data_IF_798613876124
#
_entry.id   IF_798613876124
#
_cell.length_a   1.000
_cell.length_b   1.000
_cell.length_c   1.000
_cell.angle_alpha   90.00
_cell.angle_beta   90.00
_cell.angle_gamma   90.00
#
_symmetry.space_group_name_H-M   'P 1'
#
loop_
_entity.id
_entity.type
_entity.pdbx_description
1 polymer ?
#
# COMPACT_ATOMS: atom_id res chain seq x y z
N UNK A 1 23.28 -13.07 -17.81
CA UNK A 1 21.90 -13.71 -18.76
C UNK A 1 20.72 -13.75 -18.24
N UNK A 2 20.61 -11.88 -17.79
CA UNK A 2 19.51 -11.67 -18.48
C UNK A 2 18.02 -11.42 -17.95
N UNK A 3 18.01 -9.98 -17.03
CA UNK A 3 16.66 -9.65 -16.44
C UNK A 3 16.20 -8.17 -16.58
N UNK A 4 15.59 -8.04 -17.97
CA UNK A 4 15.06 -7.40 -18.87
C UNK A 4 13.38 -7.55 -18.75
N UNK A 5 13.19 -7.95 -17.66
CA UNK A 5 11.30 -8.29 -17.37
C UNK A 5 11.06 -7.39 -16.78
N UNK A 6 11.73 -6.87 -15.30
CA UNK A 6 11.35 -6.28 -14.04
C UNK A 6 10.77 -5.06 -14.03
N UNK A 7 11.06 -4.34 -15.33
CA UNK A 7 10.75 -2.73 -14.97
C UNK A 7 8.90 -2.55 -15.73
N UNK A 8 8.23 -3.49 -16.22
CA UNK A 8 6.82 -3.24 -16.42
C UNK A 8 6.05 -3.79 -15.14
N UNK A 9 6.49 -4.85 -14.73
CA UNK A 9 5.75 -5.21 -13.62
C UNK A 9 6.09 -4.15 -12.80
N UNK A 10 6.79 -3.90 -12.28
CA UNK A 10 7.38 -2.78 -10.69
C UNK A 10 6.68 -1.89 -11.01
N UNK A 11 5.93 -1.23 -12.22
CA UNK A 11 5.91 0.16 -12.47
C UNK A 11 3.67 -0.08 -12.93
N UNK A 12 3.93 -1.24 -13.19
CA UNK A 12 1.85 -1.37 -12.87
C UNK A 12 1.84 -1.94 -11.46
N UNK A 13 2.99 -2.38 -10.35
CA UNK A 13 2.46 -2.59 -8.98
C UNK A 13 2.64 -1.27 -8.49
N UNK A 14 3.67 -0.55 -8.70
CA UNK A 14 3.48 0.88 -8.39
C UNK A 14 2.51 2.15 -8.15
N UNK A 15 1.73 1.70 -9.87
CA UNK A 15 0.42 2.92 -9.93
C UNK A 15 -0.53 1.95 -9.08
N UNK A 16 -0.87 0.35 -9.03
CA UNK A 16 -1.44 -0.36 -8.54
C UNK A 16 -2.38 -0.11 -7.16
N UNK A 17 -1.04 0.12 -6.51
CA UNK A 17 -0.45 0.32 -4.52
C UNK A 17 -1.11 2.19 -4.72
N UNK A 18 -0.63 2.52 -5.38
CA UNK A 18 -1.17 4.15 -5.06
C UNK A 18 -2.67 4.24 -5.61
N UNK A 19 -3.05 3.96 -6.75
CA UNK A 19 -4.53 3.47 -6.72
C UNK A 19 -5.45 2.85 -5.42
N UNK A 20 -4.48 1.86 -4.90
CA UNK A 20 -5.36 1.27 -4.09
C UNK A 20 -5.89 2.13 -2.56
N UNK A 21 -4.31 3.22 -1.96
CA UNK A 21 -4.40 3.79 -1.78
C UNK A 21 -5.02 5.48 -1.82
N UNK A 22 -5.74 5.46 -2.93
CA UNK A 22 -6.54 6.50 -3.64
C UNK A 22 -8.06 6.38 -2.79
N UNK A 23 -8.28 5.23 -3.31
CA UNK A 23 -9.58 4.32 -2.75
C UNK A 23 -9.96 4.51 -1.13
N UNK A 24 -9.10 4.08 -0.59
CA UNK A 24 -8.72 3.81 0.83
C UNK A 24 -9.26 5.22 1.45
N UNK A 25 -8.15 6.45 1.21
CA UNK A 25 -8.61 7.77 1.56
C UNK A 25 -9.79 8.07 2.26
N UNK A 26 -10.78 7.93 1.49
CA UNK A 26 -12.10 8.33 1.33
C UNK A 26 -12.92 7.78 3.10
N UNK A 27 -12.88 6.82 2.53
CA UNK A 27 -13.42 5.69 3.30
C UNK A 27 -12.73 5.98 5.30
N UNK A 28 -11.49 6.24 5.12
CA UNK A 28 -10.32 6.00 6.51
C UNK A 28 -10.79 7.82 7.09
N UNK A 29 -11.16 8.89 6.38
CA UNK A 29 -11.77 10.40 6.45
C UNK A 29 -13.16 10.28 7.00
N UNK A 30 -13.67 9.47 6.60
CA UNK A 30 -15.30 8.73 7.44
C UNK A 30 -14.73 8.06 8.42
N UNK A 31 -14.00 7.40 8.55
CA UNK A 31 -14.22 6.64 9.72
C UNK A 31 -12.86 7.15 11.52
N UNK A 32 -12.56 8.58 10.74
CA UNK A 32 -11.12 8.71 11.41
C UNK A 32 -11.60 9.44 12.87
N UNK A 33 -12.80 9.18 13.27
CA UNK A 33 -13.09 9.58 14.69
C UNK A 33 -13.12 8.39 15.26
N UNK A 34 -13.41 7.06 14.90
CA UNK A 34 -13.75 5.81 15.14
C UNK A 34 -12.01 5.42 15.67
N UNK A 35 -10.99 5.41 14.58
CA UNK A 35 -10.01 4.98 14.93
C UNK A 35 -9.53 6.19 16.03
N UNK A 36 -9.60 7.07 16.30
CA UNK A 36 -9.01 7.60 17.03
C UNK A 36 -9.39 7.55 18.53
N UNK A 37 -10.74 7.19 18.62
CA UNK A 37 -11.80 7.06 19.53
C UNK A 37 -10.69 5.49 20.09
N UNK A 38 -10.41 4.66 19.37
CA UNK A 38 -10.32 3.45 19.58
C UNK A 38 -8.44 3.14 19.75
N UNK A 39 -8.16 4.50 19.01
CA UNK A 39 -6.01 4.67 18.87
C UNK A 39 -5.74 3.41 18.32
N UNK A 40 -6.32 2.62 17.60
CA UNK A 40 -5.91 1.14 16.50
C UNK A 40 -6.51 1.87 15.23
N UNK A 41 -6.62 1.36 13.98
CA UNK A 41 -6.75 1.23 12.76
C UNK A 41 -7.78 -0.63 13.17
N UNK A 42 -8.84 0.07 12.62
CA UNK A 42 -10.26 -0.91 12.64
C UNK A 42 -9.83 -2.43 11.88
N UNK A 43 -10.05 -3.47 12.25
CA UNK A 43 -9.22 -4.90 11.88
C UNK A 43 -10.34 -4.90 10.14
N UNK A 44 -11.31 -4.77 10.18
CA UNK A 44 -11.94 -4.94 8.47
C UNK A 44 -11.14 -4.11 7.85
N UNK A 45 -10.60 -2.61 7.93
CA UNK A 45 -9.49 -1.85 7.12
C UNK A 45 -8.29 -2.25 7.25
N UNK A 46 -7.14 -2.77 7.94
CA UNK A 46 -6.01 -3.71 8.23
C UNK A 46 -6.29 -4.87 7.25
N UNK A 47 -7.43 -5.30 7.59
CA UNK A 47 -7.34 -6.85 6.66
C UNK A 47 -7.43 -6.35 5.23
N UNK A 48 -8.21 -5.77 4.53
CA UNK A 48 -8.20 -4.75 3.46
C UNK A 48 -6.97 -4.18 2.96
N UNK A 49 -6.58 -3.60 3.93
CA UNK A 49 -5.10 -2.97 3.41
C UNK A 49 -3.97 -4.42 3.34
N UNK A 50 -4.07 -5.28 4.27
CA UNK A 50 -3.18 -6.49 3.89
C UNK A 50 -3.35 -7.20 2.30
N UNK A 51 -4.34 -7.15 1.86
CA UNK A 51 -5.09 -7.81 0.73
C UNK A 51 -4.76 -7.07 -0.22
N UNK A 52 -4.64 -5.76 0.20
CA UNK A 52 -4.42 -4.66 -1.32
C UNK A 52 -2.81 -4.33 -1.60
N UNK A 53 -1.78 -5.21 -0.62
CA UNK A 53 -0.52 -5.14 -0.29
C UNK A 53 0.13 -4.16 0.20
N UNK A 54 -0.41 -3.24 0.80
CA UNK A 54 -0.26 -1.95 1.20
C UNK A 54 1.10 -1.80 2.72
N UNK A 55 0.93 -3.23 3.16
CA UNK A 55 2.33 -3.59 4.17
C UNK A 55 3.04 -3.97 4.07
N UNK A 56 3.33 -4.54 2.50
CA UNK A 56 4.19 -5.53 1.34
C UNK A 56 4.87 -4.23 0.96
N UNK A 57 4.78 -3.16 0.67
CA UNK A 57 5.28 -2.33 -0.29
C UNK A 57 6.90 -2.08 -0.43
N UNK A 58 7.93 -2.08 0.77
CA UNK A 58 9.03 -1.85 1.00
C UNK A 58 9.29 -3.46 1.62
N UNK A 59 8.98 -4.81 1.58
CA UNK A 59 9.09 -5.95 1.85
C UNK A 59 9.73 -6.34 0.56
N UNK A 60 11.18 -7.27 1.05
CA UNK A 60 11.81 -7.56 -0.16
C UNK A 60 10.90 -9.06 -1.00
N UNK A 61 11.32 -9.01 -2.33
CA UNK A 61 10.47 -9.29 -3.27
C UNK A 61 10.86 -11.07 -3.61
N UNK A 62 11.93 -11.73 -2.55
CA UNK A 62 12.59 -13.00 -1.99
C UNK A 62 11.38 -13.24 -1.18
N UNK A 63 10.44 -12.58 -0.09
CA UNK A 63 9.23 -12.78 0.99
C UNK A 63 8.21 -12.49 0.30
N UNK A 64 7.49 -12.08 -0.90
CA UNK A 64 6.42 -12.08 -1.70
C UNK A 64 6.07 -10.71 -1.11
N UNK A 65 7.31 -9.46 -0.98
CA UNK A 65 6.60 -8.07 -1.28
C UNK A 65 6.74 -7.48 -2.44
N UNK A 66 7.46 -6.20 -2.51
CA UNK A 66 7.51 -5.35 -3.58
C UNK A 66 8.66 -4.78 -4.10
N UNK A 67 9.38 -4.58 -2.80
CA UNK A 67 11.09 -3.85 -3.01
C UNK A 67 10.60 -2.73 -3.47
N UNK A 68 9.55 -1.95 -3.49
CA UNK A 68 9.15 -0.35 -3.48
C UNK A 68 10.13 0.69 -3.43
N UNK A 69 10.59 1.12 -4.23
CA UNK A 69 10.98 2.48 -4.39
C UNK A 69 11.54 3.39 -3.14
N UNK A 70 11.35 3.82 -1.87
CA UNK A 70 11.31 4.71 -0.68
C UNK A 70 10.21 6.13 -1.18
N UNK A 71 10.57 6.68 -1.85
CA UNK A 71 9.66 7.46 -2.66
C UNK A 71 7.98 7.53 -3.15
N UNK A 72 8.35 5.99 -3.41
CA UNK A 72 6.50 5.48 -3.53
C UNK A 72 5.83 4.91 -2.15
N UNK A 73 6.62 4.45 -1.49
CA UNK A 73 6.34 4.72 0.29
C UNK A 73 5.56 5.53 0.73
N UNK A 74 6.25 7.11 0.51
CA UNK A 74 6.08 8.32 0.72
C UNK A 74 4.78 8.67 -0.12
N UNK A 75 5.10 8.40 -1.41
CA UNK A 75 3.64 9.10 -2.01
C UNK A 75 2.21 8.34 -1.77
N UNK A 76 2.41 6.87 -1.11
CA UNK A 76 0.99 6.31 -0.70
C UNK A 76 0.70 6.73 0.62
N UNK A 77 1.78 6.57 1.50
CA UNK A 77 1.39 7.19 2.54
C UNK A 77 1.08 8.47 3.01
N UNK A 78 1.07 9.53 1.97
CA UNK A 78 0.86 11.10 2.25
C UNK A 78 -0.23 10.92 1.15
N UNK A 79 -0.76 9.72 0.72
CA UNK A 79 -1.91 9.76 0.04
C UNK A 79 -3.58 9.21 0.79
N UNK A 80 -3.06 8.56 2.37
CA UNK A 80 -4.18 7.59 2.92
C UNK A 80 -4.45 8.72 4.17
#
# INVERSE_FOLDING_TARGET
>A
MTAAGTASETAGTRQDLFAAAENFAPEIAARAAEIETNRFLPQDIADRFAEAGLYRLCVPRAYGGYEAHPGDLVRVVERL
#
